data_IF_316667183699
#
_entry.id   IF_316667183699
#
_cell.length_a   1.000
_cell.length_b   1.000
_cell.length_c   1.000
_cell.angle_alpha   90.00
_cell.angle_beta   90.00
_cell.angle_gamma   90.00
#
_symmetry.space_group_name_H-M   'P 1'
#
loop_
_entity.id
_entity.type
_entity.pdbx_description
1 polymer ?
#
# COMPACT_ATOMS: atom_id res chain seq x y z
N UNK A 1 -50.76 -8.83 1.78
CA UNK A 1 -50.26 -8.53 2.97
C UNK A 1 -48.89 -7.18 2.95
N UNK A 2 -48.97 -5.92 3.00
CA UNK A 2 -47.98 -5.45 2.67
C UNK A 2 -47.39 -5.08 3.95
N UNK A 3 -46.00 -5.12 4.20
CA UNK A 3 -45.49 -5.02 5.50
C UNK A 3 -44.43 -4.02 4.78
N UNK A 4 -44.96 -2.60 5.36
CA UNK A 4 -44.38 -1.36 5.35
C UNK A 4 -43.54 -1.27 6.33
N UNK A 5 -42.14 -1.56 6.48
CA UNK A 5 -41.41 -0.66 7.18
C UNK A 5 -40.66 0.24 7.53
N UNK A 6 -41.27 1.06 8.37
CA UNK A 6 -41.15 2.92 8.72
C UNK A 6 -39.74 2.96 9.02
N UNK A 7 -39.02 3.35 8.62
CA UNK A 7 -37.64 4.02 8.56
C UNK A 7 -37.61 5.17 9.24
N UNK A 8 -37.33 4.50 10.41
CA UNK A 8 -37.13 6.06 11.26
C UNK A 8 -36.45 7.22 11.12
N UNK A 9 -36.80 8.10 10.95
CA UNK A 9 -35.82 9.44 10.35
C UNK A 9 -34.47 9.49 11.53
N UNK A 10 -33.52 9.54 10.91
CA UNK A 10 -32.73 9.89 12.19
C UNK A 10 -32.34 11.22 12.10
N UNK A 11 -32.30 11.85 13.67
CA UNK A 11 -32.52 13.38 14.09
C UNK A 11 -31.22 13.62 13.28
N UNK A 12 -31.26 14.58 12.69
CA UNK A 12 -30.11 15.57 11.72
C UNK A 12 -29.64 16.21 13.62
N UNK A 13 -28.65 15.61 13.69
CA UNK A 13 -27.84 16.50 14.64
C UNK A 13 -26.44 16.55 14.06
N UNK A 14 -25.77 17.62 14.19
CA UNK A 14 -24.54 18.48 14.16
C UNK A 14 -23.23 17.69 13.03
N UNK A 15 -23.05 18.64 12.08
CA UNK A 15 -21.96 18.10 11.07
C UNK A 15 -21.04 17.04 12.08
N UNK A 16 -20.80 16.07 12.09
CA UNK A 16 -19.61 15.11 12.65
C UNK A 16 -18.93 14.50 11.44
N UNK A 17 -17.82 15.32 11.27
CA UNK A 17 -16.48 15.23 10.80
C UNK A 17 -16.74 13.72 10.18
N UNK A 18 -16.81 13.43 8.70
CA UNK A 18 -17.47 12.07 8.35
C UNK A 18 -15.92 11.53 8.55
N UNK A 19 -15.65 10.20 8.40
CA UNK A 19 -14.15 9.09 8.75
C UNK A 19 -14.28 9.01 7.48
N UNK A 20 -12.41 8.67 7.97
CA UNK A 20 -12.49 7.93 6.40
C UNK A 20 -11.84 6.43 7.43
N UNK A 21 -12.16 5.30 7.65
CA UNK A 21 -11.67 3.76 7.72
C UNK A 21 -10.13 3.84 7.04
N UNK A 22 -9.32 3.50 7.56
CA UNK A 22 -7.78 3.08 6.76
C UNK A 22 -7.47 1.47 7.32
N UNK A 23 -8.15 0.30 6.62
CA UNK A 23 -7.46 -0.57 6.84
C UNK A 23 -6.09 -0.85 6.82
N UNK A 24 -5.43 -1.57 7.92
CA UNK A 24 -3.88 -2.20 7.35
C UNK A 24 -3.25 -0.85 7.79
N UNK A 25 -4.05 -0.30 8.62
CA UNK A 25 -3.30 1.59 8.85
C UNK A 25 -2.21 1.53 10.13
N UNK A 26 -2.10 0.66 10.81
CA UNK A 26 -0.63 0.12 11.24
C UNK A 26 0.49 -0.66 10.49
N UNK A 27 0.46 -0.96 9.35
CA UNK A 27 1.48 -1.50 8.49
C UNK A 27 1.84 -0.43 7.79
N UNK A 28 3.50 -0.59 7.21
CA UNK A 28 3.87 0.67 6.55
C UNK A 28 3.19 1.42 5.26
N UNK A 29 2.28 1.19 4.94
CA UNK A 29 2.03 2.23 3.79
C UNK A 29 0.86 2.80 4.51
N UNK A 30 -0.29 1.82 4.71
CA UNK A 30 -1.03 2.30 5.59
C UNK A 30 -0.75 3.48 6.89
N UNK A 31 0.34 3.40 7.39
CA UNK A 31 1.04 4.34 8.56
C UNK A 31 0.99 5.66 8.27
N UNK A 32 2.03 5.55 6.65
CA UNK A 32 2.15 7.18 6.06
C UNK A 32 0.94 7.75 5.75
N UNK A 33 -0.21 6.95 5.27
CA UNK A 33 -1.09 7.56 4.71
C UNK A 33 -2.26 8.03 5.85
N UNK A 34 -2.54 7.31 6.81
CA UNK A 34 -3.22 7.70 8.32
C UNK A 34 -2.43 9.42 8.79
N UNK A 35 -1.14 9.17 8.67
CA UNK A 35 -0.39 9.82 9.17
C UNK A 35 -0.79 11.67 8.09
N UNK A 36 -0.70 11.60 6.70
CA UNK A 36 -0.99 12.02 5.65
C UNK A 36 -2.52 12.79 5.68
N UNK A 37 -3.57 11.46 5.80
CA UNK A 37 -5.08 12.01 5.92
C UNK A 37 -5.02 13.37 7.17
N UNK A 38 -4.45 12.76 8.31
CA UNK A 38 -4.97 13.46 9.72
C UNK A 38 -3.95 14.80 9.43
N UNK A 39 -3.08 14.84 9.04
CA UNK A 39 -2.32 16.05 8.69
C UNK A 39 -3.10 17.15 7.79
N UNK A 40 -3.81 16.26 6.75
CA UNK A 40 -4.63 16.98 5.68
C UNK A 40 -6.32 17.35 6.97
N UNK A 41 -6.23 16.97 8.32
CA UNK A 41 -7.41 17.49 8.58
C UNK A 41 -8.59 16.76 8.49
N UNK A 42 -8.25 15.68 8.25
CA UNK A 42 -9.54 14.26 8.14
C UNK A 42 -9.64 13.57 9.63
N UNK A 43 -10.78 13.07 9.50
CA UNK A 43 -10.87 12.33 11.05
C UNK A 43 -10.57 10.69 10.41
N UNK A 44 -9.89 9.82 11.15
CA UNK A 44 -9.02 8.35 10.50
C UNK A 44 -9.81 7.75 11.47
N UNK A 45 -10.36 6.45 11.56
CA UNK A 45 -10.48 5.24 12.05
C UNK A 45 -9.69 3.88 11.32
N UNK A 46 -8.70 3.28 12.23
CA UNK A 46 -7.78 2.44 11.58
C UNK A 46 -8.51 0.93 12.39
N UNK A 47 -8.84 0.43 11.03
CA UNK A 47 -8.74 -1.31 11.34
C UNK A 47 -7.53 -2.31 10.79
N UNK A 48 -7.13 -3.01 12.08
CA UNK A 48 -6.00 -3.64 12.12
C UNK A 48 -5.75 -4.82 12.64
N UNK A 49 -5.58 -5.85 12.08
CA UNK A 49 -5.38 -7.01 13.15
C UNK A 49 -3.89 -7.77 14.06
N UNK A 50 -3.01 -6.61 13.84
CA UNK A 50 -1.22 -6.58 14.30
C UNK A 50 -0.90 -7.66 13.69
N UNK A 51 -1.57 -8.63 12.44
CA UNK A 51 -0.41 -9.77 12.09
C UNK A 51 0.86 -9.73 11.25
N UNK A 52 0.71 -8.25 11.10
CA UNK A 52 2.17 -7.72 10.04
C UNK A 52 2.20 -6.42 10.97
N UNK A 53 2.00 -5.77 11.80
CA UNK A 53 2.25 -4.93 12.03
C UNK A 53 2.48 -4.33 13.50
N UNK A 54 3.04 -3.39 14.52
CA UNK A 54 2.63 -3.30 15.43
C UNK A 54 2.29 -1.95 16.24
N UNK A 55 1.55 -2.31 17.59
CA UNK A 55 0.45 -0.90 18.12
C UNK A 55 1.29 0.45 18.64
N UNK A 56 3.14 -0.17 18.72
CA UNK A 56 3.27 1.46 19.36
C UNK A 56 3.75 2.03 17.84
N UNK A 57 3.25 1.43 16.41
CA UNK A 57 3.21 2.51 15.27
C UNK A 57 1.99 3.54 15.98
N UNK A 58 0.73 3.26 16.75
CA UNK A 58 -0.45 4.18 17.37
C UNK A 58 0.42 5.14 17.69
N UNK A 59 1.12 4.97 18.82
CA UNK A 59 1.98 6.24 19.42
C UNK A 59 2.94 6.74 18.69
N UNK A 60 3.40 6.37 17.55
CA UNK A 60 4.44 6.89 16.32
C UNK A 60 3.54 8.12 15.72
N UNK A 61 2.26 7.49 15.09
CA UNK A 61 1.29 8.39 14.32
C UNK A 61 0.60 9.76 15.38
N UNK A 62 0.50 9.10 16.71
CA UNK A 62 -0.01 10.65 17.56
C UNK A 62 1.55 11.50 17.92
N UNK A 63 2.39 11.09 18.14
CA UNK A 63 3.59 12.06 18.23
C UNK A 63 4.12 12.78 17.01
N UNK A 64 3.66 12.17 15.69
CA UNK A 64 3.79 12.97 14.58
C UNK A 64 2.62 13.87 14.15
N UNK A 65 1.40 13.72 14.50
CA UNK A 65 0.37 14.56 14.20
C UNK A 65 -0.17 15.08 15.51
N UNK A 66 0.17 14.75 16.18
CA UNK A 66 -0.47 15.66 17.99
C UNK A 66 -1.72 15.11 18.25
N UNK A 67 -2.59 14.00 17.67
CA UNK A 67 -3.41 13.64 17.48
C UNK A 67 -3.42 11.68 17.77
N UNK A 68 -4.07 11.08 18.51
CA UNK A 68 -4.13 9.75 18.44
C UNK A 68 -5.16 9.48 17.38
N UNK A 69 -5.55 8.64 16.59
CA UNK A 69 -6.31 8.24 16.03
C UNK A 69 -7.13 7.14 16.36
N UNK A 70 -8.49 6.87 16.09
CA UNK A 70 -9.57 5.63 16.17
C UNK A 70 -9.08 4.55 16.16
N UNK A 71 -8.27 3.54 16.74
CA UNK A 71 -8.00 2.53 16.63
C UNK A 71 -8.77 0.76 17.15
N UNK A 72 -9.28 0.40 16.30
CA UNK A 72 -9.64 -1.20 16.12
C UNK A 72 -8.91 -2.36 16.17
N UNK A 73 -8.49 -3.26 16.73
CA UNK A 73 -7.78 -4.67 16.60
C UNK A 73 -8.60 -5.74 16.49
N UNK A 74 -8.94 -5.86 15.38
CA UNK A 74 -9.94 -6.81 14.05
C UNK A 74 -9.36 -7.04 12.84
N UNK A 75 -9.28 -8.27 12.86
CA UNK A 75 -9.36 -9.24 11.76
C UNK A 75 -10.58 -8.67 10.47
N UNK A 76 -10.40 -8.37 9.21
CA UNK A 76 -11.28 -8.07 8.45
C UNK A 76 -12.14 -9.17 8.09
N UNK A 77 -11.56 -10.34 8.11
CA UNK A 77 -12.34 -11.91 7.94
C UNK A 77 -13.62 -12.45 9.04
N UNK A 78 -13.77 -11.41 9.61
CA UNK A 78 -14.64 -11.90 11.33
C UNK A 78 -15.43 -10.27 10.69
N UNK A 79 -16.20 -10.78 9.37
CA UNK A 79 -17.25 -9.20 9.26
C UNK A 79 -18.21 -8.83 10.82
N UNK A 80 -18.53 -10.05 11.65
CA UNK A 80 -19.04 -9.60 12.46
C UNK A 80 -18.74 -8.07 13.72
N UNK A 81 -17.58 -8.73 13.82
CA UNK A 81 -16.36 -7.67 13.92
C UNK A 81 -16.32 -6.29 13.74
N UNK A 82 -15.98 -6.34 12.44
CA UNK A 82 -16.11 -5.00 11.45
C UNK A 82 -17.54 -4.21 11.36
N UNK A 83 -18.48 -5.00 11.15
CA UNK A 83 -19.95 -4.96 11.48
C UNK A 83 -20.17 -3.84 12.66
N UNK A 84 -19.36 -4.05 13.75
CA UNK A 84 -19.32 -3.27 14.91
C UNK A 84 -19.03 -1.69 14.66
N UNK A 85 -17.70 -1.79 13.95
CA UNK A 85 -17.01 -0.21 13.76
C UNK A 85 -18.01 0.21 12.79
N UNK A 86 -18.92 -0.22 11.94
CA UNK A 86 -19.81 0.17 10.80
C UNK A 86 -20.82 0.97 11.27
N UNK A 87 -21.36 0.12 12.43
CA UNK A 87 -22.51 0.84 13.85
C UNK A 87 -22.25 2.20 14.54
N UNK A 88 -20.57 2.19 14.81
CA UNK A 88 -20.25 3.00 15.73
C UNK A 88 -19.98 4.52 15.37
N UNK A 89 -19.10 4.18 13.86
CA UNK A 89 -18.46 5.02 13.27
C UNK A 89 -19.34 5.87 12.34
N UNK A 90 -19.22 7.23 11.85
CA UNK A 90 -19.96 7.99 10.68
C UNK A 90 -18.86 8.04 9.41
N UNK A 91 -18.66 6.85 8.69
CA UNK A 91 -17.75 6.68 7.82
C UNK A 91 -18.47 7.01 6.45
N UNK A 92 -17.58 7.52 5.98
CA UNK A 92 -17.61 8.45 4.10
C UNK A 92 -16.78 7.40 3.35
N UNK A 93 -15.78 6.85 3.80
CA UNK A 93 -15.02 6.21 2.87
C UNK A 93 -13.65 5.24 3.51
N UNK A 94 -13.49 4.42 2.46
CA UNK A 94 -12.55 3.27 3.02
C UNK A 94 -11.39 3.30 2.06
N UNK A 95 -10.24 3.30 2.57
CA UNK A 95 -8.84 3.15 2.32
C UNK A 95 -8.25 1.26 2.70
N UNK A 96 -8.52 0.64 1.63
CA UNK A 96 -7.83 -1.16 1.87
C UNK A 96 -6.58 -0.90 1.93
N UNK A 97 -5.91 -0.88 2.81
CA UNK A 97 -4.59 -1.92 2.91
C UNK A 97 -4.17 -2.88 2.94
N UNK A 98 -5.13 -3.59 3.92
CA UNK A 98 -4.93 -4.56 5.02
C UNK A 98 -4.94 -6.28 3.95
N UNK A 99 -3.92 -6.84 3.70
CA UNK A 99 -3.99 -7.72 2.94
C UNK A 99 -2.19 -8.66 3.44
N UNK A 100 -2.13 -10.30 2.73
CA UNK A 100 -0.81 -10.63 3.10
C UNK A 100 -0.11 -10.29 1.52
N UNK A 101 1.31 -10.15 2.03
CA UNK A 101 1.68 -9.16 0.72
C UNK A 101 2.84 -9.96 0.23
N UNK A 102 3.73 -11.28 1.26
CA UNK A 102 4.60 -11.66 0.64
C UNK A 102 4.58 -12.68 -0.41
N UNK A 103 5.42 -12.60 -1.58
CA UNK A 103 4.93 -13.38 -2.71
C UNK A 103 5.86 -14.59 -2.58
N UNK A 104 6.74 -14.88 -1.99
CA UNK A 104 7.52 -16.22 -1.94
C UNK A 104 6.41 -17.01 -0.69
N UNK A 105 5.62 -16.44 0.03
CA UNK A 105 5.03 -17.28 0.90
C UNK A 105 3.65 -17.37 0.35
N UNK A 106 3.24 -16.71 -1.04
CA UNK A 106 2.04 -16.78 -0.90
C UNK A 106 2.29 -18.08 -2.33
N UNK A 107 3.24 -18.57 -2.75
CA UNK A 107 3.50 -19.66 -3.57
C UNK A 107 3.43 -21.14 -2.33
N UNK A 108 3.96 -20.56 -1.55
CA UNK A 108 3.67 -21.81 -0.55
C UNK A 108 2.21 -22.28 -0.13
N UNK A 109 1.88 -21.29 0.40
CA UNK A 109 0.67 -21.11 0.92
C UNK A 109 -0.70 -20.34 0.51
N UNK A 110 -1.02 -20.58 -1.15
CA UNK A 110 -1.98 -20.06 -1.80
C UNK A 110 -3.24 -19.75 -0.99
N UNK A 111 -3.61 -20.62 -0.06
CA UNK A 111 -5.16 -20.56 0.23
C UNK A 111 -4.76 -19.44 1.73
N UNK A 112 -4.42 -19.32 2.36
CA UNK A 112 -3.84 -18.42 3.01
C UNK A 112 -4.04 -17.61 2.46
N UNK A 113 -3.54 -16.41 1.43
CA UNK A 113 -4.05 -15.45 0.70
C UNK A 113 -5.18 -15.04 -0.15
N UNK A 114 -5.69 -16.08 -0.94
CA UNK A 114 -6.77 -15.97 -1.15
C UNK A 114 -7.97 -15.77 -0.21
N UNK A 115 -7.88 -16.25 0.91
CA UNK A 115 -8.56 -16.08 2.15
C UNK A 115 -8.56 -15.10 2.59
N UNK A 116 -7.66 -14.73 2.88
CA UNK A 116 -6.92 -13.28 3.78
C UNK A 116 -7.98 -12.20 3.19
N UNK A 117 -6.80 -12.24 1.60
CA UNK A 117 -7.21 -11.06 1.32
C UNK A 117 -9.05 -10.76 0.24
N UNK A 118 -9.07 -11.97 -0.25
CA UNK A 118 -10.29 -11.84 -1.21
C UNK A 118 -11.79 -11.85 0.07
N UNK A 119 -11.59 -12.49 1.11
CA UNK A 119 -13.24 -12.63 1.60
C UNK A 119 -13.01 -10.75 2.89
N UNK A 120 -11.67 -10.64 3.11
CA UNK A 120 -11.49 -9.48 3.74
C UNK A 120 -12.32 -8.17 2.92
N UNK A 121 -11.81 -7.78 1.69
CA UNK A 121 -12.61 -7.43 0.76
C UNK A 121 -14.18 -7.11 0.44
N UNK A 122 -14.58 -8.80 0.51
CA UNK A 122 -16.04 -8.66 0.15
C UNK A 122 -16.18 -8.38 1.46
N UNK A 123 -15.97 -8.70 2.40
CA UNK A 123 -17.10 -8.34 3.89
C UNK A 123 -16.82 -6.73 3.76
N UNK A 124 -15.80 -6.30 3.25
CA UNK A 124 -15.38 -4.45 3.55
C UNK A 124 -16.85 -4.19 2.35
N UNK A 125 -16.83 -4.75 1.09
CA UNK A 125 -18.13 -4.37 -0.12
C UNK A 125 -19.55 -4.68 0.92
N UNK A 126 -19.70 -5.46 0.90
CA UNK A 126 -20.81 -6.14 1.90
C UNK A 126 -21.22 -4.75 2.90
N UNK A 127 -20.40 -4.61 3.88
CA UNK A 127 -20.78 -3.63 5.04
C UNK A 127 -20.97 -2.15 4.12
N UNK A 128 -20.00 -1.68 3.53
CA UNK A 128 -20.06 -0.45 2.49
C UNK A 128 -21.54 -0.07 2.04
N UNK A 129 -22.01 -1.65 1.25
CA UNK A 129 -23.13 -1.16 0.72
C UNK A 129 -24.24 -1.26 1.51
N UNK A 130 -24.22 -2.02 2.63
CA UNK A 130 -25.33 -2.03 4.25
C UNK A 130 -25.52 -0.87 4.83
N UNK A 131 -24.51 -0.22 4.88
CA UNK A 131 -24.15 1.22 5.54
C UNK A 131 -23.81 2.34 4.76
N UNK A 132 -23.91 2.16 3.24
CA UNK A 132 -24.13 2.99 2.59
C UNK A 132 -23.06 4.20 2.46
N UNK A 133 -21.96 3.31 2.22
CA UNK A 133 -20.35 3.96 2.02
C UNK A 133 -20.25 3.73 0.77
N UNK A 134 -20.28 4.83 0.18
CA UNK A 134 -19.61 5.03 -1.19
C UNK A 134 -18.31 4.77 -1.62
N UNK A 135 -17.39 5.41 -1.60
CA UNK A 135 -15.86 5.73 -1.65
C UNK A 135 -14.94 4.35 -0.99
N UNK A 136 -14.38 3.67 -2.01
CA UNK A 136 -13.59 3.14 -1.80
C UNK A 136 -12.16 3.18 -2.64
N UNK A 137 -11.38 3.28 -1.78
CA UNK A 137 -9.92 3.33 -2.45
C UNK A 137 -9.07 1.90 -2.00
N UNK A 138 -8.80 1.39 -3.18
CA UNK A 138 -8.13 0.20 -3.17
C UNK A 138 -6.57 0.14 -3.20
N UNK A 139 -6.10 -0.38 -2.58
CA UNK A 139 -4.41 -1.03 -2.96
C UNK A 139 -4.01 -1.98 -3.74
N UNK A 140 -4.54 -1.72 -5.17
CA UNK A 140 -3.69 -2.20 -6.06
C UNK A 140 -1.98 -2.32 -6.31
N UNK A 141 -1.85 -2.73 -6.96
CA UNK A 141 -0.09 -3.22 -7.43
C UNK A 141 0.55 -3.47 -8.49
N UNK A 142 1.40 -2.90 -9.27
CA UNK A 142 1.94 -3.52 -10.49
C UNK A 142 2.02 -4.74 -10.84
N UNK A 143 2.50 -5.22 -10.07
CA UNK A 143 2.35 -7.16 -9.95
C UNK A 143 1.08 -7.77 -11.00
N UNK A 144 -0.37 -6.70 -11.13
CA UNK A 144 -1.27 -6.48 -11.88
C UNK A 144 -0.79 -7.15 -13.34
N UNK A 145 0.51 -6.40 -13.80
CA UNK A 145 1.02 -6.85 -15.40
C UNK A 145 2.09 -7.79 -15.94
N UNK A 146 1.93 -8.24 -14.25
CA UNK A 146 2.72 -9.72 -14.85
C UNK A 146 4.15 -9.20 -15.66
N UNK A 147 4.34 -10.52 -15.95
CA UNK A 147 5.48 -10.54 -17.10
C UNK A 147 5.59 -9.91 -18.29
N UNK A 148 4.80 -8.25 -18.67
CA UNK A 148 5.06 -7.22 -19.91
C UNK A 148 6.64 -6.87 -20.08
N UNK A 149 6.73 -7.30 -21.44
CA UNK A 149 7.81 -6.66 -22.32
C UNK A 149 7.68 -4.83 -22.40
N UNK A 150 6.51 -4.26 -22.59
CA UNK A 150 6.51 -3.05 -22.60
C UNK A 150 6.33 -2.46 -21.30
N UNK A 151 7.87 -0.66 -21.54
CA UNK A 151 7.59 -0.29 -20.51
C UNK A 151 7.91 0.88 -21.28
N UNK A 152 7.65 2.02 -20.48
CA UNK A 152 6.97 2.18 -19.30
C UNK A 152 5.54 1.81 -19.36
N UNK A 153 5.07 0.91 -18.15
CA UNK A 153 3.93 0.54 -18.24
C UNK A 153 2.61 1.37 -17.92
N UNK A 154 1.38 1.70 -18.68
CA UNK A 154 0.33 2.20 -18.75
C UNK A 154 -0.70 1.57 -17.59
N UNK A 155 -1.97 2.54 -17.63
CA UNK A 155 -3.12 1.53 -17.28
C UNK A 155 -3.84 0.77 -18.37
N UNK A 156 -3.48 1.24 -19.38
CA UNK A 156 -4.04 0.38 -20.71
C UNK A 156 -3.19 -0.92 -20.82
N UNK A 157 -1.74 -1.06 -20.29
CA UNK A 157 -1.73 -2.13 -20.75
C UNK A 157 -2.16 -3.36 -19.90
N UNK A 158 -2.61 -4.38 -20.56
CA UNK A 158 -3.38 -5.70 -20.65
C UNK A 158 -2.69 -6.05 -19.32
N UNK A 159 -3.53 -6.71 -18.78
CA UNK A 159 -3.77 -7.47 -17.08
C UNK A 159 -3.10 -8.95 -17.65
N UNK A 160 -2.14 -9.30 -17.28
CA UNK A 160 -1.60 -10.64 -17.68
C UNK A 160 -2.26 -11.69 -16.52
N UNK A 161 -1.43 -13.01 -16.66
CA UNK A 161 -1.78 -14.19 -15.62
C UNK A 161 -0.76 -13.69 -14.50
N UNK A 162 -0.79 -13.11 -13.37
CA UNK A 162 0.02 -13.25 -12.35
C UNK A 162 0.86 -14.57 -11.50
N UNK A 163 2.24 -13.75 -11.67
CA UNK A 163 3.44 -14.74 -11.43
C UNK A 163 2.96 -15.27 -10.13
N UNK A 164 2.30 -15.09 -9.38
CA UNK A 164 1.90 -15.61 -8.30
C UNK A 164 0.79 -15.28 -6.79
N UNK A 165 0.19 -16.45 -6.15
CA UNK A 165 -1.05 -16.14 -5.56
C UNK A 165 -1.32 -14.53 -5.20
N UNK A 166 -0.19 -13.91 -4.83
CA UNK A 166 0.02 -12.54 -4.04
C UNK A 166 -1.06 -11.66 -5.42
N UNK A 167 -0.13 -11.21 -6.52
CA UNK A 167 -0.63 -11.26 -7.83
C UNK A 167 -2.00 -11.31 -8.24
N UNK A 168 -2.10 -12.88 -8.17
CA UNK A 168 -3.73 -13.28 -8.68
C UNK A 168 -4.91 -12.32 -7.25
N UNK A 169 -4.48 -12.77 -6.41
CA UNK A 169 -5.52 -11.36 -5.46
C UNK A 169 -5.71 -9.97 -6.07
N UNK A 170 -4.74 -9.37 -6.12
CA UNK A 170 -4.70 -8.19 -6.57
C UNK A 170 -5.86 -7.90 -7.78
N UNK A 171 -5.73 -8.82 -8.79
CA UNK A 171 -6.09 -8.98 -10.24
C UNK A 171 -7.24 -9.68 -9.70
N UNK A 172 -8.34 -10.33 -8.80
CA UNK A 172 -9.31 -10.79 -8.25
C UNK A 172 -9.80 -9.83 -7.75
N UNK A 173 -9.08 -9.15 -7.04
CA UNK A 173 -9.56 -8.03 -6.23
C UNK A 173 -10.04 -6.67 -7.22
N UNK A 174 -9.19 -6.34 -8.14
CA UNK A 174 -9.49 -5.17 -9.02
C UNK A 174 -11.22 -5.60 -10.04
N UNK A 175 -11.31 -7.01 -10.25
CA UNK A 175 -12.52 -7.34 -10.87
C UNK A 175 -13.76 -7.19 -9.73
N UNK A 176 -13.13 -7.77 -8.65
CA UNK A 176 -14.32 -8.22 -7.53
C UNK A 176 -14.60 -6.03 -7.22
N UNK A 177 -14.27 -5.48 -7.30
CA UNK A 177 -14.59 -4.67 -7.00
C UNK A 177 -15.15 -3.93 -8.48
N UNK A 178 -14.75 -4.29 -9.53
CA UNK A 178 -15.89 -3.55 -11.14
C UNK A 178 -17.16 -3.83 -11.01
N UNK A 179 -16.85 -5.34 -10.71
CA UNK A 179 -18.06 -5.96 -10.52
C UNK A 179 -19.29 -5.60 -9.64
N UNK A 180 -18.69 -4.98 -8.32
CA UNK A 180 -19.37 -4.55 -7.33
C UNK A 180 -20.08 -2.99 -7.69
N UNK A 181 -18.86 -2.40 -8.65
CA UNK A 181 -19.17 -0.60 -8.96
C UNK A 181 -20.23 -0.89 -9.60
N UNK A 182 -20.06 -1.87 -10.74
CA UNK A 182 -20.58 -2.23 -11.95
C UNK A 182 -22.35 -2.28 -11.65
N UNK A 183 -22.65 -3.04 -10.58
CA UNK A 183 -23.77 -3.70 -9.79
C UNK A 183 -24.54 -2.36 -8.72
N UNK A 184 -23.63 -1.52 -8.52
CA UNK A 184 -24.27 -0.04 -7.54
C UNK A 184 -24.35 1.21 -7.78
N UNK A 185 -25.20 1.64 -8.23
CA UNK A 185 -25.28 3.16 -9.06
C UNK A 185 -24.55 3.85 -8.37
N UNK A 186 -24.19 3.85 -6.68
CA UNK A 186 -23.23 5.11 -5.92
C UNK A 186 -22.05 4.93 -5.76
N UNK A 187 -21.59 3.19 -5.89
CA UNK A 187 -20.39 3.47 -5.70
C UNK A 187 -19.01 3.70 -5.98
N UNK A 188 -18.46 4.04 -5.57
CA UNK A 188 -17.45 4.66 -6.53
C UNK A 188 -15.38 3.81 -5.80
N UNK A 189 -14.86 3.36 -6.66
CA UNK A 189 -14.00 3.20 -6.73
C UNK A 189 -12.55 3.76 -7.27
N UNK A 190 -11.43 3.88 -6.49
CA UNK A 190 -9.95 4.26 -7.16
C UNK A 190 -9.20 3.29 -7.04
N UNK A 191 -8.63 2.35 -8.17
CA UNK A 191 -7.71 1.67 -7.99
C UNK A 191 -6.06 1.96 -7.69
N UNK A 192 -5.13 2.03 -6.99
CA UNK A 192 -3.68 2.29 -6.75
C UNK A 192 -2.75 1.37 -7.19
N UNK A 193 -2.73 0.89 -8.28
CA UNK A 193 -1.51 0.87 -9.13
C UNK A 193 -0.29 0.43 -8.44
N UNK A 194 0.47 0.67 -7.25
CA UNK A 194 1.78 1.32 -7.33
C UNK A 194 2.64 0.17 -7.41
N UNK A 195 4.45 0.56 -7.19
CA UNK A 195 5.53 0.19 -7.84
C UNK A 195 6.14 -0.42 -6.33
N UNK A 196 7.34 -0.15 -6.12
CA UNK A 196 7.81 -0.55 -5.26
C UNK A 196 7.98 0.88 -3.54
N UNK A 197 7.54 0.29 -3.14
CA UNK A 197 7.48 1.84 -2.21
C UNK A 197 8.61 1.07 -1.07
N UNK A 198 9.25 2.45 -0.63
CA UNK A 198 10.60 2.40 0.14
C UNK A 198 10.77 3.89 0.93
N UNK A 199 11.93 4.16 1.95
CA UNK A 199 11.72 5.07 2.51
C UNK A 199 10.91 5.16 3.84
N UNK A 200 11.14 5.95 4.55
CA UNK A 200 10.18 6.60 5.44
C UNK A 200 9.76 7.62 5.94
N UNK A 201 9.06 8.03 6.86
CA UNK A 201 8.42 9.34 7.14
C UNK A 201 9.84 10.25 7.33
N UNK A 202 9.44 11.76 7.20
CA UNK A 202 10.65 12.62 7.40
C UNK A 202 10.99 12.86 8.78
N UNK A 203 10.30 12.40 9.67
CA UNK A 203 10.36 12.76 11.30
C UNK A 203 11.47 11.20 11.72
N UNK A 204 11.76 9.99 10.94
CA UNK A 204 12.30 9.08 11.21
C UNK A 204 11.63 7.88 12.15
N UNK A 205 10.35 8.61 12.33
CA UNK A 205 9.67 8.09 13.32
C UNK A 205 8.71 6.71 13.01
N UNK A 206 8.30 6.35 11.46
CA UNK A 206 7.75 5.29 11.45
C UNK A 206 8.26 5.18 9.95
N UNK A 207 8.36 3.99 9.55
CA UNK A 207 8.78 3.05 8.23
C UNK A 207 8.54 1.39 8.73
N UNK A 208 9.00 1.10 7.45
CA UNK A 208 9.05 -0.68 7.31
C UNK A 208 9.22 -1.22 8.48
N UNK A 209 8.36 -1.56 8.99
CA UNK A 209 8.66 -2.29 10.26
C UNK A 209 8.49 -3.77 9.49
N UNK A 210 9.42 -4.61 9.76
CA UNK A 210 9.62 -6.22 9.21
C UNK A 210 9.14 -6.83 10.94
N UNK A 211 8.15 -7.28 10.73
CA UNK A 211 8.03 -8.56 12.08
C UNK A 211 9.02 -9.72 11.34
N UNK A 212 10.33 -10.12 12.05
CA UNK A 212 10.91 -11.42 11.71
C UNK A 212 11.81 -10.48 10.75
N UNK A 213 12.40 -11.75 9.79
CA UNK A 213 13.34 -11.25 8.75
C UNK A 213 12.79 -9.98 7.46
N UNK A 214 14.11 -9.32 7.27
CA UNK A 214 13.11 -8.19 6.25
C UNK A 214 13.32 -8.82 4.59
N UNK A 215 11.88 -8.72 4.28
CA UNK A 215 12.16 -9.43 2.75
C UNK A 215 11.98 -7.91 1.64
N UNK A 216 12.08 -7.00 2.04
CA UNK A 216 12.25 -6.07 1.08
C UNK A 216 13.21 -5.34 0.59
N UNK A 217 14.08 -5.05 -0.37
CA UNK A 217 15.50 -4.75 -0.79
C UNK A 217 16.13 -3.99 -0.15
N UNK A 218 15.41 -2.57 0.34
CA UNK A 218 15.87 -1.60 1.33
C UNK A 218 16.42 -1.91 2.37
N UNK A 219 15.02 -2.22 3.19
CA UNK A 219 15.73 -3.30 4.83
C UNK A 219 16.65 -4.18 4.37
N UNK A 220 17.05 -4.65 3.59
CA UNK A 220 17.86 -6.04 3.38
C UNK A 220 19.33 -5.30 3.50
N UNK A 221 19.17 -4.10 2.79
CA UNK A 221 20.19 -3.62 2.13
C UNK A 221 20.90 -2.84 3.54
N UNK A 222 20.53 -2.15 4.49
CA UNK A 222 20.19 -1.05 5.35
C UNK A 222 20.96 -2.12 6.40
N UNK A 223 20.11 -3.20 7.09
CA UNK A 223 20.48 -3.87 8.08
C UNK A 223 21.92 -5.06 7.58
N UNK A 224 22.02 -5.18 5.98
CA UNK A 224 23.25 -5.44 5.83
C UNK A 224 24.76 -4.60 6.14
N UNK A 225 24.29 -3.62 5.35
CA UNK A 225 25.58 -2.45 5.96
C UNK A 225 25.42 -2.10 7.05
N UNK A 226 24.97 -2.27 8.11
CA UNK A 226 25.35 -2.25 9.60
C UNK A 226 25.62 -3.31 10.21
N UNK A 227 25.60 -4.41 9.95
CA UNK A 227 25.76 -5.73 10.49
C UNK A 227 27.09 -6.18 10.09
N UNK A 228 27.88 -5.81 8.64
CA UNK A 228 28.65 -6.12 7.90
C UNK A 228 28.34 -7.18 7.27
N UNK A 229 27.48 -7.88 6.99
CA UNK A 229 27.12 -8.95 6.27
C UNK A 229 26.77 -8.85 4.86
N UNK A 230 27.18 -10.04 4.35
CA UNK A 230 27.29 -10.76 3.23
C UNK A 230 25.56 -9.96 2.57
N UNK A 231 25.43 -9.02 1.67
CA UNK A 231 23.88 -9.18 0.72
C UNK A 231 24.27 -10.25 -0.64
N UNK A 232 23.17 -10.65 -0.75
CA UNK A 232 22.88 -11.98 -1.65
C UNK A 232 22.28 -10.95 -3.06
N UNK A 233 22.63 -10.82 -3.88
CA UNK A 233 22.35 -9.90 -5.39
C UNK A 233 21.72 -11.42 -6.33
N UNK A 234 20.34 -11.58 -6.57
CA UNK A 234 19.85 -12.69 -7.31
C UNK A 234 19.92 -12.20 -8.62
N UNK A 235 20.52 -12.83 -9.61
CA UNK A 235 20.84 -12.38 -11.04
C UNK A 235 21.86 -11.75 -11.02
N UNK A 236 22.98 -11.79 -12.56
CA UNK A 236 23.62 -10.82 -13.25
C UNK A 236 23.76 -11.00 -14.50
N UNK A 237 22.65 -12.09 -15.32
CA UNK A 237 22.29 -11.92 -16.71
C UNK A 237 21.20 -11.54 -17.27
N UNK A 238 20.30 -10.44 -16.73
CA UNK A 238 19.43 -9.57 -17.17
C UNK A 238 19.64 -8.73 -18.06
N UNK A 239 18.77 -8.37 -19.02
CA UNK A 239 19.31 -7.51 -20.79
C UNK A 239 19.07 -6.04 -19.93
N UNK A 240 19.72 -5.99 -19.05
CA UNK A 240 19.71 -4.61 -18.34
C UNK A 240 21.28 -3.89 -18.11
N UNK A 241 21.55 -2.53 -18.22
CA UNK A 241 22.44 -1.95 -18.07
C UNK A 241 23.80 -3.04 -17.56
N UNK A 242 23.75 -2.95 -16.21
CA UNK A 242 24.08 -3.77 -15.16
C UNK A 242 24.25 -5.45 -15.22
N UNK A 243 23.50 -5.95 -15.55
CA UNK A 243 22.81 -7.45 -15.50
C UNK A 243 21.47 -7.54 -14.15
N UNK A 244 21.56 -6.85 -13.39
CA UNK A 244 20.19 -7.07 -11.89
C UNK A 244 19.07 -6.52 -12.83
N UNK A 245 18.16 -6.88 -12.13
CA UNK A 245 16.78 -6.59 -11.90
C UNK A 245 16.32 -5.29 -12.34
N UNK A 246 15.38 -4.37 -13.10
CA UNK A 246 15.28 -3.25 -12.86
C UNK A 246 13.79 -2.46 -11.64
N UNK A 247 13.67 -2.09 -11.26
CA UNK A 247 12.01 -1.20 -10.65
C UNK A 247 11.97 -0.13 -10.43
N UNK A 248 10.79 0.72 -10.54
CA UNK A 248 10.50 1.75 -10.13
C UNK A 248 10.20 1.55 -8.44
N UNK A 249 11.04 2.74 -7.86
CA UNK A 249 11.17 2.83 -6.44
C UNK A 249 10.21 4.22 -6.32
N UNK A 250 9.11 4.20 -5.41
CA UNK A 250 8.45 5.25 -4.98
C UNK A 250 8.66 5.45 -3.41
N UNK A 251 8.91 6.41 -3.06
CA UNK A 251 9.16 7.16 -1.37
C UNK A 251 7.62 6.81 -0.63
N UNK A 252 7.56 5.75 0.08
CA UNK A 252 6.32 5.72 1.14
C UNK A 252 5.51 7.28 1.14
N UNK A 253 6.27 8.83 1.11
CA UNK A 253 5.72 9.73 2.00
C UNK A 253 4.79 10.14 0.53
N UNK A 254 5.64 9.87 -1.11
CA UNK A 254 4.30 10.23 -2.26
C UNK A 254 3.26 9.42 -2.00
N UNK A 255 3.58 8.15 -2.01
CA UNK A 255 2.69 6.89 -2.37
C UNK A 255 1.13 7.30 -1.06
N UNK A 256 1.66 7.66 -0.43
CA UNK A 256 0.62 8.50 0.76
C UNK A 256 0.12 9.38 0.22
N UNK A 257 0.55 10.44 -0.14
CA UNK A 257 -0.12 11.63 -0.87
C UNK A 257 -0.61 11.44 -2.02
N UNK A 258 -0.23 10.23 -2.76
CA UNK A 258 -1.55 9.67 -3.47
C UNK A 258 -2.51 9.41 -3.38
N UNK A 259 -2.76 8.72 -2.09
CA UNK A 259 -4.56 8.59 -1.62
C UNK A 259 -4.65 9.42 -1.70
N UNK A 260 -4.27 10.27 -1.22
CA UNK A 260 -5.23 11.62 -0.44
C UNK A 260 -5.63 12.33 -1.64
N UNK A 261 -4.67 12.26 -2.70
CA UNK A 261 -4.80 13.38 -4.11
C UNK A 261 -6.32 11.83 -4.40
N UNK A 262 -5.86 11.02 -4.76
CA UNK A 262 -7.15 9.32 -5.04
C UNK A 262 -8.58 9.65 -4.69
N UNK A 263 -8.40 10.13 -2.88
CA UNK A 263 -9.82 10.49 -2.28
C UNK A 263 -10.53 11.94 -2.33
N UNK A 264 -9.63 12.74 -2.94
CA UNK A 264 -10.02 13.99 -3.46
C UNK A 264 -10.79 14.26 -4.95
N UNK A 265 -9.77 13.24 -5.62
CA UNK A 265 -10.70 13.03 -7.15
C UNK A 265 -11.85 12.36 -7.22
N UNK A 266 -12.15 11.27 -6.24
CA UNK A 266 -13.26 10.86 -5.89
C UNK A 266 -14.23 11.82 -5.78
N UNK A 267 -14.49 12.63 -5.40
CA UNK A 267 -15.31 13.69 -4.89
C UNK A 267 -16.08 14.57 -6.14
N UNK A 268 -14.97 14.56 -6.53
CA UNK A 268 -14.98 15.22 -7.72
C UNK A 268 -15.10 14.74 -9.65
N UNK A 269 -15.05 13.69 -9.86
CA UNK A 269 -15.09 12.51 -10.84
C UNK A 269 -16.11 12.41 -10.51
N UNK A 270 -16.92 12.04 -11.68
CA UNK A 270 -17.91 11.30 -12.55
C UNK A 270 -17.90 9.79 -12.57
N UNK A 271 -16.99 9.63 -12.98
CA UNK A 271 -15.83 8.08 -13.04
C UNK A 271 -16.88 7.55 -11.73
N UNK A 272 -17.29 5.89 -11.89
CA UNK A 272 -17.48 5.05 -11.03
C UNK A 272 -16.32 4.38 -10.35
N UNK A 273 -14.98 3.79 -11.32
CA UNK A 273 -14.22 3.24 -11.11
C UNK A 273 -13.35 3.86 -12.24
N UNK A 274 -12.05 4.32 -11.14
CA UNK A 274 -10.53 4.82 -12.06
C UNK A 274 -9.47 3.68 -11.37
N UNK A 275 -8.50 3.75 -12.69
CA UNK A 275 -7.19 2.74 -11.92
C UNK A 275 -6.39 3.98 -12.21
N UNK A 276 -4.84 4.20 -11.49
CA UNK A 276 -4.16 5.00 -11.61
C UNK A 276 -2.58 4.33 -10.70
N UNK A 277 -1.62 4.31 -12.24
CA UNK A 277 0.05 3.74 -11.56
C UNK A 277 0.61 4.75 -11.05
N UNK A 278 1.30 4.67 -9.78
CA UNK A 278 1.81 5.17 -8.80
C UNK A 278 2.92 5.04 -8.53
N UNK A 279 4.02 5.50 -9.69
CA UNK A 279 5.47 4.98 -9.49
C UNK A 279 6.40 6.85 -9.90
N UNK A 280 7.96 6.67 -9.76
CA UNK A 280 8.66 7.61 -10.21
C UNK A 280 8.95 8.03 -11.97
N UNK A 281 8.15 7.17 -12.50
CA UNK A 281 8.47 6.62 -14.01
C UNK A 281 10.33 6.53 -14.15
N UNK A 282 11.00 6.24 -13.08
CA UNK A 282 12.29 5.93 -13.09
C UNK A 282 12.74 4.65 -12.80
N UNK A 283 13.55 3.52 -13.69
CA UNK A 283 13.35 2.26 -13.30
C UNK A 283 15.44 2.72 -12.76
N UNK A 284 15.12 1.77 -11.24
CA UNK A 284 16.51 1.55 -10.78
C UNK A 284 17.37 0.26 -10.86
N UNK A 285 18.19 -0.31 -11.34
CA UNK A 285 19.08 -1.50 -10.78
C UNK A 285 19.27 -1.78 -9.37
N UNK A 286 19.24 -3.14 -9.31
CA UNK A 286 19.53 -3.76 -7.45
C UNK A 286 20.89 -3.19 -7.39
N UNK A 287 22.21 -2.91 -8.44
CA UNK A 287 23.41 -1.93 -8.25
C UNK A 287 23.21 -0.78 -8.15
N UNK A 288 22.70 -0.06 -8.75
CA UNK A 288 22.40 1.19 -8.81
C UNK A 288 21.41 1.74 -7.09
N UNK A 289 20.88 1.53 -7.10
CA UNK A 289 20.10 1.05 -5.07
C UNK A 289 21.31 0.69 -4.53
N UNK A 290 22.25 -0.12 -4.21
CA UNK A 290 23.23 -0.75 -3.76
C UNK A 290 24.76 0.77 -3.59
N UNK A 291 24.97 1.31 -5.01
CA UNK A 291 25.74 1.99 -5.00
C UNK A 291 24.95 3.13 -3.87
N UNK A 292 23.97 3.75 -4.23
CA UNK A 292 23.27 4.85 -3.57
C UNK A 292 22.82 4.63 -1.97
N UNK A 293 22.95 3.65 -1.48
CA UNK A 293 23.34 3.18 -0.55
C UNK A 293 24.93 3.34 0.20
N UNK A 294 25.61 3.02 -0.23
CA UNK A 294 27.36 3.10 0.07
C UNK A 294 27.43 4.56 -0.01
N UNK A 295 27.05 5.46 -0.87
CA UNK A 295 27.19 7.03 -1.15
C UNK A 295 27.07 7.70 -0.01
N UNK A 296 25.56 7.50 0.07
CA UNK A 296 25.23 8.07 1.57
C UNK A 296 25.59 7.55 2.92
N UNK A 297 25.90 5.97 3.53
CA UNK A 297 26.09 5.46 4.60
C UNK A 297 28.11 5.54 4.53
N UNK A 298 28.65 5.82 3.55
CA UNK A 298 29.95 5.79 3.78
C UNK A 298 30.42 4.59 3.76
N UNK A 299 29.52 3.60 3.86
CA UNK A 299 30.25 2.25 4.07
C UNK A 299 29.96 1.21 2.58
N UNK A 300 30.92 0.43 2.66
CA UNK A 300 30.84 -0.67 1.60
C UNK A 300 29.92 -1.94 1.43
N UNK A 301 29.19 -2.30 1.32
CA UNK A 301 28.61 -3.38 1.22
C UNK A 301 28.86 -4.25 0.45
N UNK A 302 29.60 -5.66 1.20
CA UNK A 302 29.46 -6.94 1.03
C UNK A 302 28.91 -7.39 -0.11
N UNK A 303 28.88 -8.15 -1.55
CA UNK A 303 27.85 -8.68 -2.45
C UNK A 303 28.69 -9.79 -2.80
N UNK A 304 27.15 -10.45 -3.36
CA UNK A 304 27.68 -12.21 -3.73
C UNK A 304 26.45 -12.12 -4.57
N UNK A 305 26.95 -12.94 -5.88
CA UNK A 305 25.73 -13.40 -6.96
C UNK A 305 24.83 -14.46 -6.61
N UNK A 306 23.90 -14.78 -6.54
CA UNK A 306 23.40 -16.07 -6.64
C UNK A 306 22.21 -16.32 -8.27
N UNK A 307 21.89 -17.43 -8.26
CA UNK A 307 20.55 -17.40 -9.50
C UNK A 307 19.73 -16.99 -9.60
N UNK A 308 19.41 -16.55 -10.27
CA UNK A 308 17.76 -15.75 -10.48
C UNK A 308 16.72 -16.19 -10.06
N UNK A 309 15.84 -15.13 -8.94
CA UNK A 309 14.91 -15.93 -8.65
C UNK A 309 13.76 -16.34 -9.00
N UNK A 310 12.75 -17.27 -9.03
CA UNK A 310 11.61 -17.88 -9.83
C UNK A 310 10.92 -17.06 -9.83
N UNK A 311 10.34 -16.40 -11.20
CA UNK A 311 9.25 -15.33 -11.00
C UNK A 311 9.48 -14.04 -11.19
N UNK A 312 11.13 -13.44 -11.23
CA UNK A 312 11.33 -12.20 -11.15
C UNK A 312 11.24 -11.87 -12.19
N UNK A 313 10.11 -10.65 -12.60
CA UNK A 313 10.53 -9.72 -13.68
C UNK A 313 11.71 -9.17 -13.99
N UNK A 314 12.09 -8.89 -15.03
CA UNK A 314 13.48 -8.15 -15.68
C UNK A 314 13.47 -6.80 -15.61
N UNK A 315 12.60 -6.25 -15.72
CA UNK A 315 12.41 -4.59 -15.32
C UNK A 315 10.62 -4.08 -15.99
N UNK A 316 10.56 -2.93 -14.64
CA UNK A 316 9.03 -2.40 -14.97
C UNK A 316 9.12 -1.15 -13.99
N UNK A 317 8.70 -0.46 -14.93
CA UNK A 317 8.57 1.25 -13.85
C UNK A 317 7.16 1.65 -14.73
N UNK A 318 6.47 2.70 -14.29
CA UNK A 318 5.57 3.52 -14.13
C UNK A 318 5.48 4.17 -15.52
N UNK A 319 4.51 4.67 -16.60
CA UNK A 319 3.38 5.71 -16.22
C UNK A 319 2.81 6.36 -15.92
N UNK A 320 3.09 7.27 -14.92
CA UNK A 320 2.30 8.11 -14.00
C UNK A 320 1.90 9.31 -14.85
N UNK A 321 1.90 9.80 -15.75
CA UNK A 321 1.21 10.64 -16.70
C UNK A 321 -0.06 10.96 -16.48
N UNK A 322 -1.15 9.71 -16.29
CA UNK A 322 -2.92 9.92 -15.52
C UNK A 322 -2.55 10.28 -14.34
N UNK A 323 -2.15 10.20 -13.60
CA UNK A 323 -2.03 10.26 -12.22
C UNK A 323 -1.52 11.82 -12.29
N UNK A 324 -0.76 12.45 -13.22
CA UNK A 324 -0.36 13.64 -12.94
C UNK A 324 -1.64 14.89 -13.21
N UNK A 325 -2.31 14.19 -14.30
CA UNK A 325 -3.51 14.87 -15.07
C UNK A 325 -4.76 14.87 -14.49
N UNK A 326 -5.07 13.98 -13.64
CA UNK A 326 -6.56 13.67 -13.27
C UNK A 326 -6.23 13.77 -11.81
N UNK A 327 -5.16 13.47 -11.20
CA UNK A 327 -4.86 13.27 -9.40
C UNK A 327 -4.18 14.49 -9.24
N UNK A 328 -3.64 15.23 -9.80
CA UNK A 328 -2.68 16.51 -9.76
C UNK A 328 -1.50 16.25 -9.33
N UNK A 329 -1.47 15.33 -8.84
CA UNK A 329 -0.04 14.27 -8.49
C UNK A 329 0.95 13.99 -9.16
N UNK A 330 2.29 14.31 -8.64
CA UNK A 330 3.75 13.76 -9.02
C UNK A 330 4.71 13.50 -7.72
N UNK A 331 5.45 12.49 -7.65
CA UNK A 331 6.12 12.02 -7.09
C UNK A 331 7.61 13.26 -6.99
N UNK A 332 7.30 13.26 -5.56
CA UNK A 332 8.87 14.66 -5.19
C UNK A 332 10.17 14.32 -4.54
N UNK A 333 10.36 13.26 -4.18
CA UNK A 333 11.24 12.13 -3.39
C UNK A 333 12.08 11.72 -4.50
N UNK A 334 13.62 11.93 -4.58
CA UNK A 334 14.99 11.66 -4.99
C UNK A 334 14.95 10.27 -4.52
N UNK A 335 15.85 9.42 -5.04
CA UNK A 335 16.29 8.35 -4.74
C UNK A 335 17.36 8.34 -3.76
N UNK A 336 18.16 9.86 -3.97
CA UNK A 336 18.69 9.50 -2.55
C UNK A 336 17.99 10.36 -1.15
N UNK A 337 16.96 10.88 -1.18
CA UNK A 337 15.78 10.76 -0.20
C UNK A 337 15.51 9.56 0.64
N UNK A 338 15.09 8.95 -0.67
CA UNK A 338 14.59 7.01 0.18
C UNK A 338 15.73 6.57 0.78
N UNK A 339 16.62 6.59 0.28
CA UNK A 339 17.90 6.00 1.09
C UNK A 339 18.13 6.64 2.13
N UNK A 340 18.46 7.89 2.19
CA UNK A 340 18.36 8.73 3.63
C UNK A 340 17.28 8.48 4.65
N UNK A 341 15.68 8.73 4.19
CA UNK A 341 14.85 8.31 5.20
C UNK A 341 15.05 6.99 5.80
N UNK A 342 15.15 5.96 5.03
CA UNK A 342 15.62 4.53 5.15
C UNK A 342 16.61 4.21 6.34
N UNK A 343 17.81 5.03 6.14
CA UNK A 343 18.68 4.92 7.36
C UNK A 343 18.61 5.43 8.50
N UNK A 344 17.80 6.52 8.48
CA UNK A 344 17.24 7.15 9.39
C UNK A 344 15.89 6.49 10.40
N UNK A 345 15.34 5.88 9.89
CA UNK A 345 14.33 4.57 9.99
C UNK A 345 14.60 3.67 11.03
N UNK A 346 16.08 3.00 10.26
CA UNK A 346 16.77 2.04 10.76
C UNK A 346 17.18 1.88 11.91
N UNK A 347 17.86 3.19 12.11
CA UNK A 347 18.75 3.66 13.58
C UNK A 347 17.29 4.09 14.71
N UNK A 348 16.70 4.66 14.12
CA UNK A 348 15.16 4.85 15.00
C UNK A 348 15.19 3.49 15.73
N UNK A 349 14.58 2.43 14.87
CA UNK A 349 14.26 1.32 14.70
C UNK A 349 14.88 0.14 15.79
N UNK A 350 15.90 0.18 15.53
CA UNK A 350 17.12 -0.34 15.73
C UNK A 350 17.83 -0.40 17.11
N UNK A 351 17.41 0.93 17.47
CA UNK A 351 17.31 1.46 19.26
C UNK A 351 16.00 1.32 20.06
N UNK A 352 14.85 0.63 19.47
CA UNK A 352 13.76 0.22 20.17
C UNK A 352 13.26 -0.98 20.29
N UNK A 353 12.49 -1.44 21.42
CA UNK A 353 11.75 -3.10 21.15
C UNK A 353 10.34 -2.66 20.81
N UNK A 354 10.44 -2.95 19.57
CA UNK A 354 8.93 -3.26 18.70
C UNK A 354 8.24 -4.62 19.35
#
# INVERSE_FOLDING_TARGET
MSYFRIVTARKTTMSTKKKVVVTGGLGYIGSHTVVELMQQGLEVVIIDNLCNSSVHILSQIEEIVGKKPVFYQIDLVDISAVREVFEKEDIDSVIHFAAHLLVNESVVNPLKYYRNNLVSLINLLELMNEFSVQKLLFSSSCTVYGDTKQVPVTEETPVFKASSPYGATKIMGEQIIEDAVNSSPVLKSVLLRYFNPVGAHSSGKIGELSIGKPSHLFPIISQAIESESIFMVFGKDYHTPDGTPVRDYIHVQDLASAHVAALQHMEKSSCSIDAFNIGTGNGFSVLEIIREFENISKKKLKITFEERREGDVEKIWADSNKAKEKLNWTPRFSLEEMVRSCLVWENYRSSRDW
#
